data_IF_868324876252
#
_entry.id   IF_868324876252
#
_cell.length_a   1.000
_cell.length_b   1.000
_cell.length_c   1.000
_cell.angle_alpha   90.00
_cell.angle_beta   90.00
_cell.angle_gamma   90.00
#
_symmetry.space_group_name_H-M   'P 1'
#
loop_
_entity.id
_entity.type
_entity.pdbx_description
1 polymer ?
#
# COMPACT_ATOMS: atom_id res chain seq x y z
N UNK A 1 0.10 3.72 -17.38
CA UNK A 1 0.50 4.52 -16.20
C UNK A 1 0.34 4.55 -14.76
N UNK A 2 -1.31 5.20 -15.20
CA UNK A 2 -1.96 4.90 -13.59
C UNK A 2 -2.35 3.85 -13.72
N UNK A 3 -3.55 2.83 -14.53
CA UNK A 3 -3.64 1.35 -14.28
C UNK A 3 -2.88 0.74 -13.71
N UNK A 4 -1.73 0.94 -13.60
CA UNK A 4 -0.57 -0.19 -13.19
C UNK A 4 -0.22 -0.31 -12.22
N UNK A 5 -0.98 1.11 -11.26
CA UNK A 5 -1.15 1.06 -9.61
C UNK A 5 -2.28 0.37 -9.44
N UNK A 6 -2.94 -0.13 -10.15
CA UNK A 6 -3.96 -0.99 -9.32
C UNK A 6 -4.12 -1.85 -8.65
N UNK A 7 -4.78 -2.82 -7.05
CA UNK A 7 -4.18 -3.93 -6.75
C UNK A 7 -4.42 -5.07 -7.82
N UNK A 8 -4.91 -5.22 -8.50
CA UNK A 8 -5.22 -6.35 -10.03
C UNK A 8 -3.86 -6.20 -10.08
N UNK A 9 -2.94 -4.87 -11.18
CA UNK A 9 -1.80 -4.91 -11.30
C UNK A 9 -0.71 -5.02 -10.76
N UNK A 10 -0.63 -4.82 -9.46
CA UNK A 10 0.26 -5.42 -8.55
C UNK A 10 0.12 -6.96 -8.48
N UNK A 11 -1.21 -7.59 -8.42
CA UNK A 11 -1.46 -8.94 -8.20
C UNK A 11 -0.58 -9.78 -9.36
N UNK A 12 -0.66 -8.89 -10.96
CA UNK A 12 -0.29 -9.80 -11.96
C UNK A 12 1.65 -9.40 -12.01
N UNK A 13 1.68 -8.15 -11.46
CA UNK A 13 3.76 -8.53 -11.27
C UNK A 13 4.08 -9.15 -9.79
N UNK A 14 3.04 -9.99 -9.31
CA UNK A 14 3.83 -10.16 -7.98
C UNK A 14 3.38 -12.22 -8.31
N UNK A 15 2.52 -12.66 -9.27
CA UNK A 15 2.38 -13.66 -10.50
C UNK A 15 3.55 -13.71 -11.23
N UNK A 16 4.27 -13.00 -11.82
CA UNK A 16 5.06 -12.58 -12.63
C UNK A 16 6.53 -13.03 -12.00
N UNK A 17 6.43 -12.59 -11.04
CA UNK A 17 8.12 -11.94 -9.98
C UNK A 17 8.06 -14.15 -9.81
N UNK A 18 6.43 -14.99 -8.89
CA UNK A 18 6.70 -15.94 -8.28
C UNK A 18 6.81 -16.98 -9.56
N UNK A 19 6.46 -16.79 -10.86
CA UNK A 19 6.35 -17.85 -12.08
C UNK A 19 8.26 -17.55 -12.14
N UNK A 20 8.71 -16.57 -11.99
CA UNK A 20 10.26 -16.47 -13.06
C UNK A 20 11.27 -16.83 -11.85
N UNK A 21 10.86 -16.50 -10.07
CA UNK A 21 11.35 -17.04 -8.69
C UNK A 21 11.48 -18.46 -8.94
N UNK A 22 10.23 -19.40 -9.54
CA UNK A 22 10.35 -21.07 -8.76
C UNK A 22 10.75 -20.98 -7.32
N UNK A 23 11.60 -21.82 -7.21
CA UNK A 23 11.41 -22.43 -5.76
C UNK A 23 12.23 -21.31 -4.91
N UNK A 24 12.89 -20.70 -5.65
CA UNK A 24 13.37 -19.41 -4.74
C UNK A 24 12.76 -18.11 -4.22
N UNK A 25 11.29 -18.51 -4.52
CA UNK A 25 10.48 -17.34 -3.92
C UNK A 25 10.15 -17.48 -2.69
N UNK A 26 10.59 -18.45 -1.94
CA UNK A 26 9.91 -18.17 -0.70
C UNK A 26 11.48 -17.46 0.08
N UNK A 27 12.50 -17.06 -0.54
CA UNK A 27 13.56 -16.69 -0.02
C UNK A 27 13.53 -15.02 -0.08
N UNK A 28 12.48 -14.55 -1.07
CA UNK A 28 12.59 -13.38 -1.39
C UNK A 28 11.47 -12.56 -0.53
N UNK A 29 12.48 -11.69 0.27
CA UNK A 29 11.12 -10.63 0.51
C UNK A 29 10.55 -9.34 -0.62
N UNK A 30 9.21 -9.40 -0.92
CA UNK A 30 8.89 -8.60 -1.17
C UNK A 30 8.72 -7.41 -0.64
N UNK A 31 9.18 -6.48 -1.70
CA UNK A 31 8.96 -4.66 -0.58
C UNK A 31 8.24 -3.74 -1.77
N UNK A 32 7.51 -2.78 -0.99
CA UNK A 32 6.69 -1.61 -1.67
C UNK A 32 6.98 -0.54 -1.56
N UNK A 33 7.27 0.75 -2.24
CA UNK A 33 7.25 2.01 -1.95
C UNK A 33 5.95 2.17 -2.28
N UNK A 34 5.21 2.70 -1.15
CA UNK A 34 3.86 3.27 -0.92
C UNK A 34 4.21 4.78 -0.76
N UNK A 35 4.04 5.51 -1.34
CA UNK A 35 3.91 7.11 -1.80
C UNK A 35 2.87 8.05 -2.04
N UNK A 36 1.74 7.79 -1.76
CA UNK A 36 0.98 8.50 -1.71
C UNK A 36 0.04 8.43 0.14
N UNK A 37 0.82 8.49 0.81
CA UNK A 37 0.57 8.63 2.44
C UNK A 37 0.05 10.11 2.54
N UNK A 38 -1.02 9.83 3.64
CA UNK A 38 -1.46 10.66 4.55
C UNK A 38 -2.53 10.26 5.39
N UNK A 39 -2.19 10.55 6.48
CA UNK A 39 -2.48 9.79 7.79
C UNK A 39 -3.52 11.18 8.52
N UNK A 40 -4.92 10.70 8.41
CA UNK A 40 -6.05 11.69 8.40
C UNK A 40 -7.49 10.85 9.08
N UNK A 41 -7.98 11.29 9.68
CA UNK A 41 -9.50 11.00 10.28
C UNK A 41 -10.05 11.04 9.06
N UNK A 42 -10.37 11.78 8.04
CA UNK A 42 -11.17 11.96 6.98
C UNK A 42 -10.23 11.49 5.92
N UNK A 43 -10.07 9.90 5.65
CA UNK A 43 -9.54 9.44 4.41
C UNK A 43 -10.28 8.92 3.71
N UNK A 44 -11.87 9.19 3.42
CA UNK A 44 -12.32 9.35 2.14
C UNK A 44 -12.53 10.61 1.09
N UNK A 45 -12.44 11.96 2.03
CA UNK A 45 -12.66 12.97 1.83
C UNK A 45 -11.11 13.43 1.05
N UNK A 46 -10.08 12.81 1.60
CA UNK A 46 -8.64 13.16 1.33
C UNK A 46 -8.35 12.32 -0.18
N UNK A 47 -8.93 11.11 0.01
CA UNK A 47 -8.58 10.40 -1.34
C UNK A 47 -9.59 10.97 -2.67
N UNK A 48 -11.03 11.39 -2.56
CA UNK A 48 -11.58 11.78 -3.33
C UNK A 48 -10.91 12.98 -3.98
N UNK A 49 -10.21 14.16 -2.91
CA UNK A 49 -9.44 15.45 -3.19
C UNK A 49 -8.30 14.85 -4.14
N UNK A 50 -7.44 14.00 -3.91
CA UNK A 50 -6.61 13.44 -4.49
C UNK A 50 -6.79 13.04 -5.56
N UNK A 51 -7.91 11.85 -6.17
CA UNK A 51 -8.69 11.07 -6.95
C UNK A 51 -8.48 12.45 -7.80
N UNK A 52 -9.62 13.13 -7.90
CA UNK A 52 -9.93 14.65 -8.37
C UNK A 52 -9.02 15.76 -8.95
N UNK A 53 -7.66 15.76 -8.40
CA UNK A 53 -6.29 16.63 -8.87
C UNK A 53 -5.55 15.69 -9.72
N UNK A 54 -5.52 14.43 -9.74
CA UNK A 54 -5.43 13.42 -10.17
C UNK A 54 -6.06 12.50 -12.03
N UNK A 55 -7.26 13.15 -11.70
CA UNK A 55 -8.06 13.25 -13.00
C UNK A 55 -8.41 11.94 -12.90
N UNK A 56 -8.48 10.63 -12.07
CA UNK A 56 -9.06 9.81 -11.75
C UNK A 56 -10.00 9.18 -10.78
N UNK A 57 -10.61 7.81 -10.49
CA UNK A 57 -11.19 7.85 -9.75
C UNK A 57 -11.13 7.69 -8.40
N UNK A 58 -11.88 7.62 -7.12
CA UNK A 58 -11.10 7.53 -6.06
C UNK A 58 -10.83 6.05 -5.46
N UNK A 59 -11.72 4.75 -6.12
CA UNK A 59 -11.78 3.84 -6.22
C UNK A 59 -10.09 3.27 -6.37
N UNK A 60 -9.69 3.89 -7.43
CA UNK A 60 -8.39 3.16 -7.82
C UNK A 60 -7.46 3.37 -6.79
N UNK A 61 -7.37 4.92 -6.33
CA UNK A 61 -6.70 5.45 -5.05
C UNK A 61 -7.11 4.70 -3.77
N UNK A 62 -8.51 4.22 -3.29
CA UNK A 62 -8.58 3.33 -2.44
C UNK A 62 -7.81 1.79 -2.29
N UNK A 63 -7.97 1.34 -3.88
CA UNK A 63 -7.57 -0.06 -3.84
C UNK A 63 -5.92 0.03 -4.26
N UNK A 64 -5.15 0.75 -4.52
CA UNK A 64 -3.60 1.07 -5.38
C UNK A 64 -2.98 0.46 -3.73
N UNK A 65 -1.68 -0.30 -3.98
CA UNK A 65 -1.20 -0.35 -2.77
C UNK A 65 -0.08 0.26 -2.76
N UNK A 66 0.07 1.59 -3.24
CA UNK A 66 1.06 2.51 -3.66
C UNK A 66 0.34 3.66 -2.87
N UNK A 67 -0.88 3.62 -2.32
CA UNK A 67 -1.63 4.23 -1.02
C UNK A 67 -1.85 4.04 0.04
N UNK A 68 -1.64 4.73 0.94
CA UNK A 68 -2.25 4.49 2.49
C UNK A 68 -2.78 6.30 3.07
N UNK A 69 -3.81 6.07 2.73
CA UNK A 69 -4.76 7.01 3.09
C UNK A 69 -5.87 7.25 4.19
N UNK A 70 -5.69 7.64 5.22
CA UNK A 70 -7.02 6.96 6.14
C UNK A 70 -6.10 7.12 7.56
N UNK A 71 -7.34 6.90 8.79
CA UNK A 71 -7.16 6.63 10.25
C UNK A 71 -6.05 5.48 10.41
N UNK A 72 -5.13 5.59 11.26
CA UNK A 72 -4.61 4.76 11.71
C UNK A 72 -4.96 3.14 11.62
N UNK A 73 -6.11 3.36 12.26
CA UNK A 73 -6.95 1.81 12.04
C UNK A 73 -7.07 1.22 11.10
N UNK A 74 -7.46 1.91 9.80
CA UNK A 74 -7.77 1.65 8.68
C UNK A 74 -6.17 1.18 7.48
N UNK A 75 -5.65 2.10 8.32
CA UNK A 75 -3.79 1.69 7.58
C UNK A 75 -3.04 0.33 7.96
N UNK A 76 -3.79 -0.01 9.63
CA UNK A 76 -3.20 -1.26 10.00
C UNK A 76 -3.95 -2.34 9.27
N UNK A 77 -4.91 -2.13 9.38
CA UNK A 77 -6.10 -3.63 8.42
C UNK A 77 -5.87 -3.55 7.11
N UNK A 78 -6.06 -2.55 6.53
CA UNK A 78 -4.77 -2.09 5.02
C UNK A 78 -3.63 -2.75 4.93
N UNK A 79 -2.68 -2.47 5.73
CA UNK A 79 -1.64 -3.19 5.52
C UNK A 79 -1.14 -4.85 5.86
N UNK A 80 -2.16 -5.44 7.00
CA UNK A 80 -2.15 -7.06 6.91
C UNK A 80 -2.87 -7.53 5.97
N UNK A 81 -3.69 -6.91 5.72
CA UNK A 81 -4.53 -7.79 4.30
C UNK A 81 -3.87 -7.84 3.43
N UNK A 82 -3.19 -7.01 3.04
CA UNK A 82 -1.98 -6.73 1.83
C UNK A 82 -0.93 -7.68 2.52
N UNK A 83 0.01 -7.87 3.12
CA UNK A 83 0.78 -9.19 3.70
C UNK A 83 0.02 -10.44 3.45
N UNK A 84 -1.28 -10.52 3.56
CA UNK A 84 -1.91 -12.30 3.39
C UNK A 84 -2.18 -12.42 1.99
N UNK A 85 -2.58 -10.98 1.52
CA UNK A 85 -3.38 -11.05 -0.36
C UNK A 85 -1.68 -11.30 -0.91
N UNK A 86 -0.69 -10.58 -0.88
CA UNK A 86 -0.01 -9.98 -1.75
C UNK A 86 1.93 -10.84 -1.34
N UNK A 87 1.86 -11.29 0.26
CA UNK A 87 3.25 -11.42 0.46
C UNK A 87 4.05 -10.46 0.74
N UNK A 88 3.02 -8.82 0.35
CA UNK A 88 4.44 -7.71 1.35
C UNK A 88 4.52 -7.10 2.12
N UNK A 89 5.79 -7.77 2.80
CA UNK A 89 6.58 -7.63 4.64
C UNK A 89 6.62 -6.08 4.60
N UNK A 90 7.62 -5.59 3.73
CA UNK A 90 8.58 -4.96 3.73
C UNK A 90 7.58 -3.36 2.90
N UNK A 91 7.16 -2.23 3.42
CA UNK A 91 6.41 -1.28 3.43
C UNK A 91 7.71 -0.27 3.20
N UNK A 92 7.91 0.53 2.17
CA UNK A 92 8.50 1.80 2.52
C UNK A 92 7.55 3.49 2.26
N UNK A 93 7.48 4.42 3.36
CA UNK A 93 6.96 5.43 3.22
C UNK A 93 8.21 6.41 3.12
N UNK A 94 7.41 8.41 2.73
CA UNK A 94 8.78 9.00 2.40
C UNK A 94 8.97 9.20 3.55
N UNK A 95 10.33 10.26 3.77
CA UNK A 95 10.62 10.59 5.08
C UNK A 95 10.05 11.42 5.68
N UNK A 96 9.29 12.31 4.65
CA UNK A 96 8.19 13.35 5.69
C UNK A 96 7.01 12.92 6.07
N UNK A 97 6.69 11.51 6.08
CA UNK A 97 5.62 10.67 6.43
C UNK A 97 5.76 10.16 7.54
N UNK A 98 7.17 9.87 7.92
CA UNK A 98 7.80 9.49 9.51
C UNK A 98 7.22 9.68 10.53
N UNK A 99 6.89 10.55 11.24
CA UNK A 99 6.63 11.39 11.96
C UNK A 99 4.93 10.53 12.26
N UNK A 100 4.60 11.14 11.25
CA UNK A 100 2.53 10.86 11.20
C UNK A 100 2.60 9.60 10.94
N UNK A 101 3.28 9.08 10.39
CA UNK A 101 3.13 7.05 10.21
C UNK A 101 3.78 6.47 11.68
N UNK A 102 4.15 7.12 12.39
CA UNK A 102 5.17 6.11 13.61
C UNK A 102 3.55 5.48 14.30
N UNK A 103 2.45 6.19 14.65
CA UNK A 103 1.31 5.25 15.59
C UNK A 103 0.69 3.97 14.51
N UNK A 104 0.97 3.79 13.51
CA UNK A 104 0.76 2.86 12.50
C UNK A 104 1.57 1.81 12.98
N UNK A 105 3.23 2.45 12.73
CA UNK A 105 4.77 1.13 13.07
C UNK A 105 4.50 0.74 14.60
N UNK A 106 3.78 1.41 15.51
CA UNK A 106 3.42 1.18 17.20
C UNK A 106 2.80 -0.24 17.12
N UNK A 107 1.65 0.02 15.99
CA UNK A 107 0.51 -1.26 16.01
C UNK A 107 1.05 -2.36 15.63
N UNK A 108 2.24 -2.38 15.03
CA UNK A 108 2.46 -3.71 14.00
C UNK A 108 3.37 -4.20 14.23
N UNK A 109 3.99 -3.46 15.27
CA UNK A 109 5.57 -4.10 15.61
C UNK A 109 5.37 -5.01 17.07
N UNK A 110 5.97 -6.18 16.16
CA UNK A 110 6.09 -7.54 17.38
C UNK A 110 4.76 -8.28 16.37
N UNK A 111 4.49 -8.08 15.30
CA UNK A 111 3.32 -9.03 14.77
C UNK A 111 3.48 -9.59 13.70
#
# INVERSE_FOLDING_TARGET
MIADMSSASVAQKIAVVKEKAGDRFSDIELNIRTFLVNVTDDGLGAREKLAKGMGVDAALIHDSPFALIGPPNELIETLQRRREQFGLSYVIVGGDDVESFAPVVAALAGK
#
